data_IF_503255299997
#
_entry.id   IF_503255299997
#
_cell.length_a   1.000
_cell.length_b   1.000
_cell.length_c   1.000
_cell.angle_alpha   90.00
_cell.angle_beta   90.00
_cell.angle_gamma   90.00
#
_symmetry.space_group_name_H-M   'P 1'
#
loop_
_entity.id
_entity.type
_entity.pdbx_description
1 polymer ?
#
# COMPACT_ATOMS: atom_id res chain seq x y z
N UNK A 1 13.24 8.51 -5.56
CA UNK A 1 13.44 8.71 -4.62
C UNK A 1 12.02 8.10 -4.31
N UNK A 2 11.19 7.70 -3.90
CA UNK A 2 9.76 7.47 -3.44
C UNK A 2 9.63 6.84 -1.95
N UNK A 3 8.99 8.00 -1.54
CA UNK A 3 7.94 7.88 -0.48
C UNK A 3 6.84 6.99 -0.05
N UNK A 4 6.54 6.00 0.46
CA UNK A 4 5.06 5.44 0.21
C UNK A 4 4.79 5.29 1.76
N UNK A 5 3.19 5.51 2.42
CA UNK A 5 2.88 4.84 3.71
C UNK A 5 1.27 4.45 3.20
N UNK A 6 0.68 3.84 4.01
CA UNK A 6 -1.00 4.17 3.93
C UNK A 6 -1.75 4.74 2.81
N UNK A 7 -1.36 6.02 3.03
CA UNK A 7 -2.66 6.96 2.39
C UNK A 7 -1.75 7.96 0.93
N UNK A 8 -0.23 7.86 1.29
CA UNK A 8 0.55 8.94 0.64
C UNK A 8 1.43 8.12 -0.37
N UNK A 9 1.75 8.88 -1.21
CA UNK A 9 3.11 8.51 -2.22
C UNK A 9 3.49 9.71 -2.92
N UNK A 10 4.73 10.09 -2.22
CA UNK A 10 5.56 11.41 -3.33
C UNK A 10 6.18 10.13 -3.62
N UNK A 11 6.66 10.68 -5.09
CA UNK A 11 7.68 10.09 -6.02
C UNK A 11 8.47 10.67 -6.92
N UNK A 12 9.97 10.63 -6.89
CA UNK A 12 10.72 11.41 -8.04
C UNK A 12 11.40 10.52 -8.68
N UNK A 13 10.86 11.06 -10.32
CA UNK A 13 11.23 9.76 -11.63
C UNK A 13 12.07 10.97 -12.42
N UNK A 14 12.92 10.62 -12.78
CA UNK A 14 13.99 11.37 -13.23
C UNK A 14 13.65 10.62 -14.83
N UNK A 15 13.38 11.80 -15.88
CA UNK A 15 13.08 10.94 -16.89
C UNK A 15 14.33 11.62 -17.95
N UNK A 16 14.75 10.88 -18.90
CA UNK A 16 15.47 11.18 -19.78
C UNK A 16 15.16 10.97 -21.26
N UNK A 17 15.51 11.66 -22.23
CA UNK A 17 14.95 11.74 -23.81
C UNK A 17 16.00 11.92 -24.63
N UNK A 18 16.24 11.18 -25.21
CA UNK A 18 16.89 11.37 -26.91
C UNK A 18 16.02 12.16 -27.74
N UNK A 19 16.84 13.40 -28.37
CA UNK A 19 16.05 13.94 -29.33
C UNK A 19 16.34 13.24 -31.15
N UNK A 20 15.66 12.72 -31.79
CA UNK A 20 15.56 12.08 -32.85
C UNK A 20 15.54 13.25 -33.88
N UNK A 21 16.29 13.03 -35.14
CA UNK A 21 16.14 13.70 -36.25
C UNK A 21 16.40 12.44 -37.26
N UNK A 22 15.37 12.43 -38.35
CA UNK A 22 15.58 11.72 -39.68
C UNK A 22 16.40 12.62 -40.80
N UNK A 23 17.59 12.12 -40.99
CA UNK A 23 18.71 12.68 -41.75
C UNK A 23 19.24 11.81 -42.81
N UNK A 24 18.32 11.83 -43.53
CA UNK A 24 18.90 11.29 -45.26
C UNK A 24 18.05 9.62 -45.32
N UNK A 25 17.05 9.51 -44.16
CA UNK A 25 16.13 8.08 -43.81
C UNK A 25 16.71 7.29 -42.88
N UNK A 26 17.67 8.18 -42.01
CA UNK A 26 18.53 7.48 -41.08
C UNK A 26 17.77 8.21 -39.95
N UNK A 27 17.62 7.56 -38.82
CA UNK A 27 17.16 8.17 -37.23
C UNK A 27 19.03 8.54 -37.20
N UNK A 28 18.89 10.03 -36.30
CA UNK A 28 20.35 10.68 -35.64
C UNK A 28 20.17 11.19 -34.43
N UNK A 29 20.28 11.03 -33.17
CA UNK A 29 20.49 11.68 -31.93
C UNK A 29 21.22 13.19 -32.00
N UNK A 30 20.35 14.23 -32.18
CA UNK A 30 20.54 15.60 -32.28
C UNK A 30 20.97 16.19 -31.00
N UNK A 31 20.46 15.29 -29.55
CA UNK A 31 20.24 16.35 -28.84
C UNK A 31 19.90 15.00 -27.64
N UNK A 32 20.00 15.56 -25.78
CA UNK A 32 18.96 14.96 -24.99
C UNK A 32 18.40 16.18 -23.92
N UNK A 33 17.39 15.40 -23.57
CA UNK A 33 16.97 16.75 -22.54
C UNK A 33 16.57 15.70 -21.30
N UNK A 34 17.21 15.99 -20.20
CA UNK A 34 16.53 15.46 -18.90
C UNK A 34 15.94 16.32 -18.01
N UNK A 35 15.26 15.61 -17.33
CA UNK A 35 13.94 16.30 -16.80
C UNK A 35 13.74 15.55 -15.10
N UNK A 36 13.03 16.46 -14.17
CA UNK A 36 12.07 15.04 -12.85
C UNK A 36 10.85 15.49 -13.12
N UNK A 37 10.00 14.18 -13.05
CA UNK A 37 8.67 14.40 -12.87
C UNK A 37 8.89 14.38 -11.02
N UNK A 38 7.79 15.07 -10.54
CA UNK A 38 7.58 14.90 -8.61
C UNK A 38 5.91 14.72 -8.96
N UNK A 39 5.64 13.51 -8.50
CA UNK A 39 4.37 13.02 -8.00
C UNK A 39 4.14 13.31 -6.51
N UNK A 40 2.55 13.78 -6.10
CA UNK A 40 2.25 13.72 -4.93
C UNK A 40 0.83 13.67 -4.89
N UNK A 41 0.43 12.09 -4.69
CA UNK A 41 -1.05 11.16 -4.94
C UNK A 41 -1.14 10.82 -2.94
N UNK A 42 -2.43 11.39 -2.45
CA UNK A 42 -2.77 11.38 -1.21
C UNK A 42 -4.08 10.68 -1.44
N UNK A 43 -4.27 9.50 -1.13
CA UNK A 43 -5.82 8.29 -1.25
C UNK A 43 -6.33 8.80 0.24
N UNK A 44 -7.63 8.86 0.45
CA UNK A 44 -8.76 8.87 1.07
C UNK A 44 -9.14 7.85 2.42
N UNK A 45 -8.65 7.65 3.47
CA UNK A 45 -9.23 6.34 4.20
C UNK A 45 -11.13 6.68 4.24
N UNK A 46 -11.76 7.70 3.55
CA UNK A 46 -13.32 8.27 3.87
C UNK A 46 -13.49 8.76 2.22
N UNK A 47 -13.20 8.57 1.72
CA UNK A 47 -13.77 8.63 0.03
C UNK A 47 -12.74 7.94 -0.81
N UNK A 48 -13.65 7.47 -2.02
CA UNK A 48 -12.95 6.96 -3.06
C UNK A 48 -12.28 7.90 -4.32
N UNK A 49 -12.83 9.15 -3.98
CA UNK A 49 -12.44 9.87 -5.21
C UNK A 49 -10.98 10.74 -4.59
N UNK A 50 -10.34 11.30 -5.52
CA UNK A 50 -9.12 11.71 -4.72
C UNK A 50 -8.64 12.63 -5.72
N UNK A 51 -7.45 13.56 -5.06
CA UNK A 51 -6.80 14.34 -6.23
C UNK A 51 -4.91 14.59 -6.23
N UNK A 52 -4.31 14.30 -7.08
CA UNK A 52 -3.44 14.13 -7.00
C UNK A 52 -2.39 15.62 -7.83
N UNK A 53 -1.25 16.08 -7.50
CA UNK A 53 -0.85 16.97 -7.91
C UNK A 53 0.34 16.41 -8.81
N UNK A 54 0.75 17.17 -9.30
CA UNK A 54 2.74 16.56 -10.28
C UNK A 54 3.87 17.81 -10.33
N UNK A 55 4.48 18.06 -10.65
CA UNK A 55 5.36 19.03 -10.95
C UNK A 55 6.75 18.57 -12.00
N UNK A 56 7.10 18.93 -13.07
CA UNK A 56 7.79 18.54 -13.98
C UNK A 56 9.13 19.86 -13.84
N UNK A 57 10.21 19.46 -13.24
CA UNK A 57 11.11 20.37 -13.65
C UNK A 57 11.57 20.90 -14.83
N UNK A 58 12.44 21.96 -15.26
CA UNK A 58 12.96 22.50 -16.69
C UNK A 58 14.22 21.47 -16.96
N UNK A 59 14.32 20.95 -17.76
CA UNK A 59 14.90 20.15 -18.24
C UNK A 59 15.73 20.90 -18.43
N UNK A 60 17.09 19.98 -18.32
CA UNK A 60 18.77 19.89 -18.92
C UNK A 60 19.25 19.77 -20.05
N UNK A 61 19.44 20.24 -21.01
CA UNK A 61 19.61 20.05 -22.84
C UNK A 61 20.95 19.85 -23.12
N UNK A 62 21.02 19.15 -23.95
CA UNK A 62 22.22 19.06 -25.11
C UNK A 62 22.08 19.01 -26.41
N UNK A 63 22.53 19.61 -27.27
CA UNK A 63 22.49 20.15 -28.63
C UNK A 63 20.72 20.39 -28.36
N UNK A 64 19.90 19.90 -29.64
CA UNK A 64 18.70 19.46 -29.89
C UNK A 64 17.89 19.68 -28.58
N UNK A 65 18.32 19.33 -27.48
CA UNK A 65 17.47 19.22 -26.37
C UNK A 65 16.37 20.39 -26.25
N UNK A 66 16.58 21.78 -26.51
CA UNK A 66 15.27 22.40 -26.25
C UNK A 66 14.14 22.37 -27.26
N UNK A 67 13.46 23.17 -26.65
CA UNK A 67 11.45 23.42 -27.36
C UNK A 67 11.44 22.15 -27.76
N UNK A 68 11.41 21.35 -26.70
CA UNK A 68 10.19 19.86 -26.51
C UNK A 68 9.28 19.79 -25.66
N UNK A 69 8.03 20.06 -26.58
CA UNK A 69 6.62 20.37 -26.15
C UNK A 69 6.89 18.96 -25.21
N UNK A 70 5.79 18.76 -23.92
CA UNK A 70 5.70 17.69 -23.64
C UNK A 70 3.75 18.20 -23.15
N UNK A 71 3.63 16.40 -23.33
CA UNK A 71 1.77 16.09 -22.60
C UNK A 71 2.12 15.18 -22.02
N UNK A 72 1.11 15.16 -20.64
CA UNK A 72 0.76 13.99 -19.86
C UNK A 72 -0.64 13.61 -19.24
N UNK A 73 -0.35 11.95 -19.47
CA UNK A 73 -1.86 11.08 -19.69
C UNK A 73 -1.39 10.46 -18.57
N UNK A 74 -2.66 10.60 -17.08
CA UNK A 74 -2.43 9.23 -16.15
C UNK A 74 -4.05 8.14 -16.66
N UNK A 75 -3.91 7.05 -15.87
CA UNK A 75 -5.07 6.48 -16.79
C UNK A 75 -5.24 5.32 -15.32
N UNK A 76 -6.61 5.26 -14.91
CA UNK A 76 -6.52 4.05 -13.49
C UNK A 76 -7.49 3.27 -13.88
N UNK A 77 -7.57 2.58 -13.31
CA UNK A 77 -8.30 0.85 -13.32
C UNK A 77 -9.39 0.41 -12.05
N UNK A 78 -9.47 -0.76 -12.19
CA UNK A 78 -10.82 -1.38 -11.31
C UNK A 78 -11.66 -0.41 -10.91
N UNK A 79 -12.63 0.19 -11.50
CA UNK A 79 -14.02 1.07 -11.53
C UNK A 79 -13.22 2.39 -11.19
N UNK A 80 -12.10 2.66 -11.09
CA UNK A 80 -11.90 4.48 -11.03
C UNK A 80 -11.27 5.10 -11.96
N UNK A 81 -11.37 6.18 -12.94
CA UNK A 81 -11.46 7.04 -13.98
C UNK A 81 -10.25 7.98 -13.25
N UNK A 82 -9.33 8.79 -14.34
CA UNK A 82 -8.27 9.47 -14.19
C UNK A 82 -8.87 10.73 -15.04
N UNK A 83 -8.86 11.58 -14.76
CA UNK A 83 -8.71 13.06 -15.34
C UNK A 83 -7.36 13.76 -15.33
N UNK A 84 -6.52 13.80 -16.39
CA UNK A 84 -5.74 14.83 -16.21
C UNK A 84 -6.29 16.33 -16.75
N UNK A 85 -5.31 17.22 -16.10
CA UNK A 85 -5.86 18.66 -16.35
C UNK A 85 -4.17 19.20 -16.11
N UNK A 86 -3.87 18.91 -17.15
CA UNK A 86 -2.20 19.47 -17.87
C UNK A 86 -2.42 19.68 -19.45
N UNK A 87 -2.25 20.62 -19.75
CA UNK A 87 -1.79 20.70 -21.12
C UNK A 87 -0.86 20.58 -21.72
N UNK A 88 -0.19 20.85 -23.37
CA UNK A 88 1.36 20.67 -24.12
C UNK A 88 2.29 21.43 -23.25
N UNK A 89 3.28 21.22 -22.67
CA UNK A 89 3.70 22.65 -22.16
C UNK A 89 5.60 22.53 -22.33
N UNK A 90 6.16 23.33 -22.51
CA UNK A 90 7.31 23.19 -23.02
C UNK A 90 8.41 22.96 -22.02
N UNK A 91 9.49 22.03 -21.97
CA UNK A 91 9.99 21.69 -20.96
C UNK A 91 10.97 22.82 -20.53
N UNK A 92 11.44 23.76 -21.70
CA UNK A 92 12.45 24.82 -21.03
C UNK A 92 12.00 25.85 -19.79
N UNK A 93 10.57 25.17 -19.38
CA UNK A 93 10.60 25.71 -18.11
C UNK A 93 9.75 24.70 -17.00
N UNK A 94 9.94 24.75 -16.21
CA UNK A 94 9.28 24.23 -15.34
C UNK A 94 7.81 24.50 -14.82
N UNK A 95 6.96 23.33 -14.94
CA UNK A 95 5.61 23.24 -14.92
C UNK A 95 4.75 22.44 -13.58
N UNK A 96 3.35 22.92 -13.79
CA UNK A 96 3.03 21.52 -12.69
C UNK A 96 1.25 21.40 -13.29
N UNK A 97 0.75 20.05 -13.06
CA UNK A 97 -0.89 19.89 -13.35
C UNK A 97 -1.19 19.27 -12.30
N UNK A 98 -2.34 18.53 -12.37
CA UNK A 98 -2.79 17.73 -11.43
C UNK A 98 -4.01 16.38 -12.10
N UNK A 99 -4.21 15.15 -11.24
CA UNK A 99 -5.22 14.38 -11.57
C UNK A 99 -6.00 14.57 -10.91
N UNK A 100 -7.42 13.72 -11.08
CA UNK A 100 -8.57 14.16 -10.32
C UNK A 100 -9.23 12.29 -10.39
N UNK A 101 -9.60 11.73 -9.81
CA UNK A 101 -9.70 10.38 -9.95
C UNK A 101 -10.72 9.93 -9.57
N UNK A 102 -11.91 9.75 -10.04
CA UNK A 102 -12.95 9.41 -9.50
C UNK A 102 -13.44 7.89 -9.46
N UNK A 103 -14.14 7.13 -8.51
CA UNK A 103 -14.38 5.72 -8.31
C UNK A 103 -16.01 5.99 -8.54
N UNK A 104 -16.21 4.52 -9.17
CA UNK A 104 -17.64 4.48 -9.39
C UNK A 104 -18.10 4.18 -7.97
N UNK A 105 -19.77 4.38 -7.70
CA UNK A 105 -20.09 4.24 -6.39
C UNK A 105 -20.00 2.38 -6.15
N UNK A 106 -19.43 2.47 -4.47
CA UNK A 106 -19.69 1.10 -4.36
C UNK A 106 -20.18 0.52 -3.38
N UNK A 107 -20.84 -0.79 -3.11
CA UNK A 107 -22.20 -1.26 -2.14
C UNK A 107 -21.24 -1.59 -0.91
N UNK A 108 -21.57 -1.16 -0.07
CA UNK A 108 -21.17 -2.19 1.56
C UNK A 108 -20.75 -3.69 1.04
N UNK A 109 -19.33 -3.61 1.65
CA UNK A 109 -18.82 -5.24 1.64
C UNK A 109 -17.82 -5.12 -0.08
N UNK A 110 -18.22 -4.20 -0.65
CA UNK A 110 -17.08 -4.76 -1.95
C UNK A 110 -16.07 -3.67 -1.66
N UNK A 111 -14.79 -5.16 -2.20
CA UNK A 111 -13.46 -4.60 -2.23
C UNK A 111 -12.92 -4.74 -4.14
N UNK A 112 -12.49 -3.34 -4.45
CA UNK A 112 -12.07 -3.61 -5.56
C UNK A 112 -10.70 -3.86 -5.56
N UNK A 113 -10.45 -4.83 -7.07
CA UNK A 113 -8.81 -4.95 -7.24
C UNK A 113 -8.02 -4.26 -6.84
N UNK A 114 -6.42 -4.43 -6.56
CA UNK A 114 -5.21 -3.68 -6.84
C UNK A 114 -4.75 -3.24 -7.67
N UNK A 115 -4.78 -2.14 -7.94
CA UNK A 115 -3.81 -1.47 -9.24
C UNK A 115 -3.13 -0.33 -8.93
N UNK A 116 -2.71 0.39 -10.08
CA UNK A 116 -1.37 1.32 -10.54
C UNK A 116 -2.26 2.42 -10.85
N UNK A 117 -1.44 3.66 -10.60
CA UNK A 117 -1.75 4.81 -11.87
C UNK A 117 -0.64 5.10 -12.62
N UNK A 118 -0.82 4.11 -14.42
CA UNK A 118 -0.10 4.50 -15.12
C UNK A 118 0.39 5.96 -15.90
N UNK A 119 0.70 7.04 -15.85
CA UNK A 119 1.17 7.93 -16.48
C UNK A 119 1.91 7.57 -17.78
N UNK A 120 1.48 8.20 -18.65
CA UNK A 120 2.18 8.23 -20.21
C UNK A 120 2.52 9.92 -20.21
N UNK A 121 3.73 10.01 -20.27
CA UNK A 121 4.44 11.52 -21.18
C UNK A 121 4.71 11.22 -22.68
N UNK A 122 3.80 12.04 -23.17
CA UNK A 122 4.32 12.34 -24.64
C UNK A 122 5.32 13.40 -25.14
N UNK A 123 5.79 13.30 -25.68
CA UNK A 123 7.12 13.99 -26.46
C UNK A 123 6.83 14.55 -27.73
N UNK A 124 7.11 16.16 -27.81
CA UNK A 124 6.86 16.99 -29.41
C UNK A 124 8.12 17.59 -29.79
N UNK A 125 8.50 17.50 -30.60
CA UNK A 125 9.34 18.72 -31.28
C UNK A 125 9.06 18.87 -32.40
N UNK A 126 9.15 20.24 -33.15
CA UNK A 126 8.55 20.33 -34.38
C UNK A 126 10.06 20.24 -35.31
N UNK A 127 9.99 18.93 -36.81
CA UNK A 127 10.95 18.20 -37.64
C UNK A 127 12.29 17.22 -36.86
N UNK A 128 10.93 16.62 -35.81
CA UNK A 128 12.04 15.85 -34.68
C UNK A 128 11.16 14.91 -34.42
N UNK A 129 11.09 12.97 -34.47
CA UNK A 129 10.20 12.26 -34.27
C UNK A 129 10.03 12.50 -32.63
N UNK A 130 8.21 12.56 -32.62
CA UNK A 130 7.85 12.44 -31.47
C UNK A 130 8.29 10.90 -30.45
N UNK A 131 8.25 11.25 -29.17
CA UNK A 131 8.94 10.71 -28.13
C UNK A 131 7.69 10.33 -26.92
N UNK A 132 8.02 8.91 -26.35
CA UNK A 132 6.97 8.44 -25.40
C UNK A 132 8.42 8.00 -24.05
N UNK A 133 7.18 8.09 -22.96
CA UNK A 133 7.58 7.16 -21.89
C UNK A 133 6.70 7.19 -20.88
N UNK A 134 6.77 5.60 -19.94
CA UNK A 134 5.59 5.86 -18.77
C UNK A 134 6.19 5.17 -17.89
N UNK A 135 5.41 5.26 -16.88
CA UNK A 135 5.68 4.36 -15.48
C UNK A 135 4.51 4.36 -14.60
N UNK A 136 4.38 3.33 -13.69
CA UNK A 136 2.71 3.15 -13.15
C UNK A 136 3.31 3.95 -11.80
N UNK A 137 2.14 3.99 -10.75
CA UNK A 137 2.60 4.47 -9.69
C UNK A 137 2.67 3.61 -8.49
N UNK A 138 2.58 3.58 -7.24
CA UNK A 138 2.59 2.62 -6.07
C UNK A 138 1.23 2.30 -6.13
N UNK A 139 1.03 1.16 -6.16
CA UNK A 139 -0.25 0.46 -5.79
C UNK A 139 -1.22 0.57 -4.50
N UNK A 140 -2.67 0.84 -5.19
CA UNK A 140 -3.76 0.91 -4.29
C UNK A 140 -4.91 0.02 -4.83
N UNK A 141 -5.97 0.36 -4.13
CA UNK A 141 -7.02 0.09 -3.82
C UNK A 141 -8.07 0.39 -3.00
N UNK A 142 -9.34 0.90 -3.87
CA UNK A 142 -10.62 1.22 -3.25
C UNK A 142 -11.05 0.03 -2.60
N UNK A 143 -12.22 0.09 -1.80
CA UNK A 143 -13.06 -0.30 -0.74
C UNK A 143 -14.26 0.26 -0.04
N UNK A 144 -15.32 -0.55 -0.20
CA UNK A 144 -16.30 0.13 0.79
C UNK A 144 -16.76 -0.59 1.98
N UNK A 145 -15.58 -1.89 1.85
CA UNK A 145 -15.94 -3.06 2.43
C UNK A 145 -16.47 -2.58 4.63
N UNK A 146 -16.53 -1.72 5.03
CA UNK A 146 -16.86 -1.21 5.97
C UNK A 146 -17.97 -0.19 6.12
N UNK A 147 -18.88 0.19 5.28
CA UNK A 147 -19.90 0.54 4.56
C UNK A 147 -19.14 2.42 4.83
N UNK A 148 -17.75 2.26 5.14
CA UNK A 148 -17.24 3.78 4.32
C UNK A 148 -16.29 3.62 3.00
N UNK A 149 -16.79 4.54 2.30
CA UNK A 149 -15.67 4.16 0.96
C UNK A 149 -14.44 4.97 1.23
N UNK A 150 -13.06 4.18 0.84
CA UNK A 150 -11.76 4.36 0.76
C UNK A 150 -10.88 4.20 0.06
N UNK A 151 -10.04 4.53 -0.28
CA UNK A 151 -8.59 4.48 -0.89
C UNK A 151 -7.46 4.25 -0.01
N UNK A 152 -6.21 3.06 -0.07
CA UNK A 152 -5.46 2.94 0.50
C UNK A 152 -4.49 2.10 -0.69
N UNK A 153 -3.31 3.00 -0.30
CA UNK A 153 -1.47 2.19 -0.60
C UNK A 153 -1.59 0.66 0.17
N UNK A 154 -1.18 -0.53 -0.78
CA UNK A 154 -1.30 -2.16 -0.58
C UNK A 154 0.22 -2.12 -0.32
N UNK A 155 1.22 -1.60 -1.11
CA UNK A 155 2.57 -1.87 -1.30
C UNK A 155 3.35 -1.53 -0.10
N UNK A 156 2.95 -1.11 1.14
CA UNK A 156 3.44 -0.66 2.52
C UNK A 156 2.78 -1.50 3.42
N UNK A 157 3.34 -1.93 4.16
CA UNK A 157 2.68 -2.49 5.37
C UNK A 157 2.64 -1.77 6.24
N UNK A 158 1.04 -2.36 6.84
CA UNK A 158 0.83 -0.78 8.47
C UNK A 158 1.33 -1.47 9.71
N UNK A 159 1.33 -1.49 10.76
CA UNK A 159 1.10 -2.02 12.06
C UNK A 159 0.00 -1.48 12.68
N UNK A 160 0.05 -2.83 13.63
CA UNK A 160 -1.03 -2.88 14.57
C UNK A 160 -0.87 -3.09 15.82
N UNK A 161 -0.87 -2.30 17.12
CA UNK A 161 -0.21 -2.33 18.14
C UNK A 161 -0.79 -2.71 19.31
N UNK A 162 -0.47 -3.54 20.19
CA UNK A 162 -0.55 -4.57 21.28
C UNK A 162 0.20 -4.21 22.52
N UNK A 163 0.88 -3.06 22.38
CA UNK A 163 1.53 -2.92 23.35
C UNK A 163 1.13 -1.99 24.68
N UNK A 164 1.11 -2.75 25.69
CA UNK A 164 0.47 -2.36 27.35
C UNK A 164 -0.70 -3.60 27.03
N UNK A 165 -1.10 -4.65 26.52
CA UNK A 165 -1.94 -5.42 26.17
C UNK A 165 -1.31 -6.78 27.35
N UNK A 166 -1.44 -7.06 29.00
CA UNK A 166 -0.51 -7.33 29.34
C UNK A 166 0.05 -8.89 28.78
N UNK A 167 -0.33 -9.55 28.61
CA UNK A 167 0.30 -11.11 28.15
C UNK A 167 -0.31 -11.82 27.13
N UNK A 168 -0.80 -10.67 26.17
CA UNK A 168 -0.63 -10.60 24.87
C UNK A 168 0.64 -9.97 24.17
N UNK A 169 0.74 -8.76 24.71
CA UNK A 169 1.72 -7.95 24.41
C UNK A 169 3.07 -9.09 24.63
N UNK A 170 3.45 -9.80 26.19
CA UNK A 170 4.41 -10.74 26.69
C UNK A 170 4.61 -11.46 25.89
N UNK A 171 3.29 -12.14 25.44
CA UNK A 171 3.46 -13.51 25.08
C UNK A 171 4.35 -13.09 23.51
N UNK A 172 3.69 -12.30 22.85
CA UNK A 172 4.67 -12.22 21.26
C UNK A 172 5.88 -11.73 21.85
N UNK A 173 6.19 -10.69 22.49
CA UNK A 173 7.97 -10.59 23.03
C UNK A 173 8.71 -11.80 23.66
N UNK A 174 8.17 -13.00 24.16
CA UNK A 174 8.67 -13.83 24.64
C UNK A 174 8.84 -14.94 23.03
N UNK A 175 8.16 -14.73 22.29
CA UNK A 175 8.30 -15.50 21.30
C UNK A 175 9.26 -15.19 20.24
N UNK A 176 9.30 -13.76 20.48
CA UNK A 176 10.31 -12.94 19.56
C UNK A 176 11.61 -13.33 19.89
N UNK A 177 11.94 -12.90 21.51
CA UNK A 177 12.88 -13.83 22.22
C UNK A 177 13.62 -15.23 21.67
N UNK A 178 12.65 -15.92 21.58
CA UNK A 178 13.01 -17.27 21.52
C UNK A 178 13.42 -17.39 19.38
N UNK A 179 13.34 -16.32 18.78
CA UNK A 179 12.97 -16.19 17.41
C UNK A 179 12.24 -16.81 16.48
N UNK A 180 10.73 -16.39 17.52
CA UNK A 180 9.64 -16.05 16.40
C UNK A 180 10.22 -14.70 15.47
N UNK A 181 9.68 -14.42 13.98
CA UNK A 181 9.87 -13.77 13.44
C UNK A 181 9.11 -12.64 12.82
N UNK A 182 7.59 -14.04 12.70
CA UNK A 182 6.53 -13.52 11.96
C UNK A 182 5.82 -11.90 12.40
N UNK A 183 5.50 -11.15 12.01
CA UNK A 183 4.66 -10.31 12.23
C UNK A 183 5.73 -9.18 13.16
N UNK A 184 6.82 -9.20 13.02
CA UNK A 184 8.12 -8.44 13.72
C UNK A 184 8.64 -7.26 13.08
N UNK A 185 8.37 -6.06 12.89
CA UNK A 185 8.87 -4.92 11.81
C UNK A 185 10.52 -5.20 11.75
N UNK A 186 11.09 -5.69 12.70
CA UNK A 186 12.70 -5.69 12.18
C UNK A 186 12.64 -7.34 11.75
N UNK A 187 11.50 -8.03 11.82
CA UNK A 187 12.03 -9.32 11.32
C UNK A 187 11.75 -9.88 10.00
N UNK A 188 11.46 -9.04 9.46
CA UNK A 188 11.27 -8.90 7.78
C UNK A 188 10.07 -9.78 6.81
N UNK A 189 9.77 -10.19 7.72
CA UNK A 189 8.47 -11.22 7.71
C UNK A 189 7.04 -10.70 7.74
N UNK A 190 6.16 -10.02 7.59
CA UNK A 190 4.72 -9.50 7.51
C UNK A 190 4.10 -10.83 8.09
N UNK A 191 2.56 -10.24 8.32
CA UNK A 191 1.47 -10.95 8.11
C UNK A 191 0.51 -10.54 7.47
N UNK A 192 -0.32 -11.23 6.79
CA UNK A 192 -0.85 -10.61 6.05
C UNK A 192 -2.23 -11.01 6.64
N UNK A 193 -2.97 -9.95 6.38
CA UNK A 193 -4.62 -9.91 6.88
C UNK A 193 -5.63 -11.26 5.81
N UNK A 194 -6.69 -11.61 6.90
CA UNK A 194 -7.65 -12.75 6.33
C UNK A 194 -9.13 -12.59 6.62
N UNK A 195 -9.90 -12.44 5.94
CA UNK A 195 -10.88 -11.81 5.87
C UNK A 195 -11.72 -12.87 5.44
N UNK A 196 -11.50 -14.54 5.76
CA UNK A 196 -12.71 -15.69 5.61
C UNK A 196 -12.75 -15.86 6.95
N UNK A 197 -14.05 -15.81 7.11
CA UNK A 197 -14.40 -16.12 8.34
C UNK A 197 -14.29 -17.77 8.97
N UNK A 198 -14.55 -18.73 7.78
CA UNK A 198 -14.13 -19.73 7.73
C UNK A 198 -12.96 -20.55 8.43
N UNK A 199 -12.19 -19.81 7.55
CA UNK A 199 -10.66 -19.88 7.74
C UNK A 199 -10.06 -19.18 8.72
N UNK A 200 -10.57 -18.38 9.52
CA UNK A 200 -10.59 -18.04 10.92
C UNK A 200 -10.74 -18.67 11.76
N UNK A 201 -11.87 -19.20 12.24
CA UNK A 201 -12.65 -20.19 12.99
C UNK A 201 -11.81 -21.64 12.88
N UNK A 202 -11.01 -21.81 11.68
CA UNK A 202 -10.28 -22.89 11.50
C UNK A 202 -9.21 -23.44 11.95
N UNK A 203 -8.60 -21.64 11.83
CA UNK A 203 -7.38 -21.20 12.70
C UNK A 203 -7.34 -21.33 13.75
N UNK A 204 -8.65 -20.97 14.56
CA UNK A 204 -8.65 -20.86 16.16
C UNK A 204 -8.89 -21.68 16.47
N UNK A 205 -9.95 -22.85 16.30
CA UNK A 205 -10.45 -24.04 16.76
C UNK A 205 -8.70 -25.17 16.51
N UNK A 206 -8.13 -25.02 15.44
CA UNK A 206 -6.64 -25.99 15.50
C UNK A 206 -5.85 -25.83 16.70
N UNK A 207 -5.65 -23.91 16.88
CA UNK A 207 -4.97 -23.62 18.33
C UNK A 207 -5.61 -23.50 19.74
N UNK A 208 -7.05 -23.20 19.63
CA UNK A 208 -7.81 -23.40 21.04
C UNK A 208 -8.68 -23.88 20.69
N UNK A 209 -8.99 -24.99 19.77
CA UNK A 209 -10.41 -26.17 20.37
C UNK A 209 -10.29 -27.12 21.22
N UNK A 210 -10.88 -26.92 21.84
CA UNK A 210 -10.69 -27.94 23.04
C UNK A 210 -10.21 -28.03 24.46
N UNK A 211 -9.51 -26.71 24.18
CA UNK A 211 -8.34 -26.57 25.28
C UNK A 211 -9.26 -25.90 26.66
N UNK A 212 -8.53 -26.00 27.76
CA UNK A 212 -9.35 -25.17 29.04
C UNK A 212 -7.75 -24.63 29.65
N UNK A 213 -8.28 -23.67 30.41
CA UNK A 213 -7.00 -23.08 30.90
C UNK A 213 -6.55 -23.83 32.06
N UNK A 214 -5.43 -24.12 32.44
CA UNK A 214 -4.76 -24.89 33.39
C UNK A 214 -5.45 -23.99 34.69
N UNK A 215 -5.12 -24.40 35.75
CA UNK A 215 -6.20 -24.34 37.09
C UNK A 215 -5.42 -23.11 37.87
N UNK A 216 -4.35 -22.91 37.54
CA UNK A 216 -3.16 -21.50 37.71
C UNK A 216 -3.60 -20.03 36.99
N UNK A 217 -3.69 -20.60 36.05
CA UNK A 217 -4.54 -19.36 35.00
C UNK A 217 -6.08 -19.31 35.33
N UNK A 218 -7.08 -20.09 35.27
CA UNK A 218 -7.93 -19.54 35.60
C UNK A 218 -8.09 -19.32 37.23
N UNK A 219 -7.72 -19.49 38.06
CA UNK A 219 -7.67 -18.86 39.55
C UNK A 219 -7.20 -17.24 39.14
N UNK A 220 -6.45 -16.83 38.40
CA UNK A 220 -6.31 -15.07 38.35
C UNK A 220 -6.86 -15.04 37.55
N UNK A 221 -8.07 -15.44 36.76
CA UNK A 221 -8.95 -14.90 35.71
C UNK A 221 -8.55 -15.05 34.32
N UNK A 222 -7.83 -15.94 34.01
CA UNK A 222 -7.36 -15.92 32.64
C UNK A 222 -7.91 -17.43 32.11
N UNK A 223 -8.79 -16.96 31.58
CA UNK A 223 -9.64 -18.33 31.34
C UNK A 223 -9.81 -18.28 29.21
N UNK A 224 -9.59 -17.46 28.31
CA UNK A 224 -9.07 -17.22 27.37
C UNK A 224 -8.32 -17.52 26.60
N UNK A 225 -8.20 -18.20 25.39
CA UNK A 225 -7.13 -18.51 24.60
C UNK A 225 -6.78 -17.45 23.46
N UNK A 226 -5.60 -17.17 24.14
CA UNK A 226 -5.25 -16.11 22.33
C UNK A 226 -3.94 -16.68 22.00
N UNK A 227 -4.36 -16.49 20.32
CA UNK A 227 -3.49 -17.26 19.43
C UNK A 227 -2.15 -15.92 18.35
N UNK A 228 -1.05 -16.43 18.69
CA UNK A 228 0.00 -15.89 17.79
C UNK A 228 0.24 -16.73 17.01
N UNK A 229 0.43 -16.13 15.55
CA UNK A 229 -0.18 -15.36 14.74
C UNK A 229 -1.87 -15.36 14.69
N UNK A 230 -1.93 -14.13 14.81
CA UNK A 230 -3.52 -13.66 14.87
C UNK A 230 -4.56 -15.01 13.76
N UNK A 231 -5.41 -15.68 14.86
CA UNK A 231 -6.30 -16.41 13.71
C UNK A 231 -7.20 -15.65 12.74
N UNK A 232 -7.35 -14.49 12.32
CA UNK A 232 -7.23 -13.84 11.06
C UNK A 232 -6.71 -13.36 10.28
N UNK A 233 -5.19 -14.02 10.58
CA UNK A 233 -3.96 -13.95 9.37
C UNK A 233 -3.93 -15.32 8.51
N UNK A 234 -3.37 -15.21 7.08
CA UNK A 234 -2.58 -16.74 6.67
C UNK A 234 -2.32 -17.02 7.30
N UNK A 235 -0.73 -16.91 8.15
CA UNK A 235 0.21 -17.18 9.38
C UNK A 235 -0.87 -17.93 10.14
N UNK A 236 -1.92 -17.78 10.84
CA UNK A 236 -2.43 -18.24 11.98
C UNK A 236 -3.01 -19.29 11.79
N UNK A 237 -3.29 -20.21 13.06
CA UNK A 237 -3.56 -21.61 13.29
C UNK A 237 -2.15 -22.79 13.68
N UNK A 238 -2.00 -23.60 12.90
CA UNK A 238 -1.25 -24.56 13.06
C UNK A 238 -0.16 -24.37 11.68
N UNK A 239 -0.03 -23.50 10.87
CA UNK A 239 0.39 -23.08 9.46
C UNK A 239 1.74 -23.12 9.65
N UNK A 240 2.40 -22.63 10.30
CA UNK A 240 3.59 -21.82 11.27
C UNK A 240 4.01 -23.24 11.95
N UNK A 241 5.64 -23.20 11.88
CA UNK A 241 6.57 -24.30 13.13
C UNK A 241 6.00 -23.88 14.47
N UNK A 242 6.26 -24.69 15.66
CA UNK A 242 5.68 -24.30 16.96
C UNK A 242 6.38 -23.21 17.25
N UNK A 243 7.59 -23.40 16.93
CA UNK A 243 9.12 -21.99 17.26
C UNK A 243 8.65 -20.88 17.12
N UNK A 244 7.35 -20.77 15.49
CA UNK A 244 7.11 -19.64 15.49
C UNK A 244 5.53 -19.14 15.58
N UNK A 245 5.14 -19.93 16.67
CA UNK A 245 3.60 -20.03 17.09
C UNK A 245 3.94 -19.17 18.79
N UNK A 246 2.71 -18.89 19.43
CA UNK A 246 2.52 -18.45 20.71
C UNK A 246 1.15 -18.63 21.35
N UNK A 247 0.84 -19.37 22.69
CA UNK A 247 -0.91 -18.87 22.82
C UNK A 247 -0.48 -18.70 24.14
N UNK A 248 -1.12 -18.04 24.51
CA UNK A 248 -1.30 -17.23 25.85
C UNK A 248 -2.78 -17.30 26.24
N UNK A 249 -3.08 -17.68 27.91
CA UNK A 249 -4.03 -17.75 28.45
C UNK A 249 -4.38 -16.08 28.59
N UNK A 250 -5.27 -15.26 28.75
CA UNK A 250 -5.58 -14.56 28.85
C UNK A 250 -6.91 -13.55 29.53
N UNK A 251 -7.06 -12.96 30.28
CA UNK A 251 -8.34 -12.48 30.79
C UNK A 251 -9.67 -12.13 29.90
N UNK A 252 -10.72 -12.73 29.82
CA UNK A 252 -11.67 -12.27 28.98
C UNK A 252 -11.91 -10.49 28.22
N UNK A 253 -11.08 -9.74 29.31
CA UNK A 253 -11.25 -8.16 29.35
C UNK A 253 -10.10 -7.62 28.18
N UNK A 254 -8.85 -8.20 28.42
CA UNK A 254 -7.83 -8.33 27.65
C UNK A 254 -8.11 -8.54 25.84
N UNK A 255 -8.64 -10.05 25.85
CA UNK A 255 -9.30 -10.63 24.96
C UNK A 255 -10.15 -9.61 24.22
N UNK A 256 -10.84 -9.01 24.49
CA UNK A 256 -11.57 -7.67 24.20
C UNK A 256 -10.87 -6.61 23.70
N UNK A 257 -10.06 -6.86 24.34
CA UNK A 257 -9.17 -5.60 24.13
C UNK A 257 -8.61 -5.43 23.02
N UNK A 258 -7.94 -6.38 22.92
CA UNK A 258 -7.20 -6.64 21.45
C UNK A 258 -7.99 -6.58 20.20
N UNK A 259 -9.49 -7.50 20.36
CA UNK A 259 -9.88 -7.02 19.12
C UNK A 259 -10.99 -5.68 18.99
N UNK A 260 -10.90 -5.15 20.05
CA UNK A 260 -10.97 -3.69 19.65
C UNK A 260 -10.05 -3.06 18.85
N UNK A 261 -9.10 -3.53 19.32
CA UNK A 261 -7.87 -2.41 18.91
C UNK A 261 -7.33 -2.69 17.34
N UNK A 262 -7.64 -4.03 17.34
CA UNK A 262 -7.31 -4.53 15.55
C UNK A 262 -8.49 -4.30 14.91
N UNK A 263 -9.64 -4.40 15.41
CA UNK A 263 -11.18 -3.50 14.63
C UNK A 263 -10.62 -1.98 14.26
N UNK A 264 -10.17 -1.01 15.57
CA UNK A 264 -10.25 0.51 15.29
C UNK A 264 -8.81 0.53 14.33
N UNK A 265 -7.75 0.13 14.18
CA UNK A 265 -6.77 0.03 13.19
C UNK A 265 -8.06 -0.74 12.04
N UNK A 266 -8.11 -1.76 11.83
CA UNK A 266 -8.17 -2.56 10.37
C UNK A 266 -9.35 -1.18 9.62
N UNK A 267 -10.67 -1.05 10.38
CA UNK A 267 -11.48 0.08 9.39
C UNK A 267 -10.45 1.23 8.86
N UNK A 268 -9.90 1.85 9.80
CA UNK A 268 -9.47 3.32 9.21
C UNK A 268 -8.23 3.37 8.32
N UNK A 269 -7.58 2.05 8.53
CA UNK A 269 -6.56 1.55 7.24
C UNK A 269 -6.87 0.85 6.55
N UNK A 270 -8.27 0.47 6.20
CA UNK A 270 -8.52 0.03 5.20
C UNK A 270 -8.05 -1.21 4.73
N UNK A 271 -7.55 -2.13 5.90
CA UNK A 271 -6.91 -3.65 6.45
C UNK A 271 -7.48 -4.38 5.59
N UNK A 272 -7.34 -4.86 4.30
CA UNK A 272 -8.16 -6.36 3.17
C UNK A 272 -7.19 -7.45 3.47
N UNK A 273 -7.99 -7.92 2.77
CA UNK A 273 -7.56 -9.52 2.67
C UNK A 273 -6.10 -9.43 1.84
N UNK A 274 -4.99 -10.30 1.90
CA UNK A 274 -3.53 -10.39 1.83
C UNK A 274 -2.91 -9.05 1.76
N UNK A 275 -3.15 -8.13 2.59
CA UNK A 275 -2.74 -7.11 2.99
C UNK A 275 -1.81 -7.52 3.93
N UNK A 276 -0.45 -6.94 4.07
CA UNK A 276 0.84 -7.20 4.90
C UNK A 276 0.46 -5.96 6.00
N UNK A 277 0.73 -6.46 6.74
CA UNK A 277 0.80 -6.07 8.49
C UNK A 277 2.10 -6.31 9.16
N UNK A 278 2.71 -5.43 10.26
CA UNK A 278 3.41 -5.77 11.56
C UNK A 278 2.49 -5.47 13.17
N UNK A 279 3.21 -6.76 14.13
CA UNK A 279 2.35 -6.05 15.60
C UNK A 279 3.79 -5.50 16.14
N UNK A 280 3.13 -4.21 16.60
CA UNK A 280 4.30 -3.67 17.50
C UNK A 280 4.06 -3.89 18.90
N UNK A 281 4.80 -4.52 19.99
CA UNK A 281 4.96 -4.80 21.20
C UNK A 281 6.00 -4.21 21.86
#
# INVERSE_FOLDING_TARGET
MISINRFSECEWVTLRLKVIRIVNGVPQQVGTATFTARHTMTLHAKSADWEEKFQLSKATTTGDGKGITVSVTATAGNGTSAKTHYGPHLLDTGSGGSVTYTTAPMRKGRINGKTQTRYAFQYTKPGHVPGSTNYPSATWRCDNYYGTSGCAMTDQPTAVSMVGIPWIDDGIRTLRARGGHYGDPNGGKPLHWMINTKQKNDNRRAVCGGRTAPPDMKRVGRTYCDEYPFASTYEGGTKLPASQRETTWVSPNENNTQGARITNWRRPMHVMDHDAFYVIV
#
